data_IF_125834378230
#
_entry.id   IF_125834378230
#
_cell.length_a   1.000
_cell.length_b   1.000
_cell.length_c   1.000
_cell.angle_alpha   90.00
_cell.angle_beta   90.00
_cell.angle_gamma   90.00
#
_symmetry.space_group_name_H-M   'P 1'
#
loop_
_entity.id
_entity.type
_entity.pdbx_description
1 polymer ?
#
# COMPACT_ATOMS: atom_id res chain seq x y z
N UNK A 1 -19.02 -15.13 6.07
CA UNK A 1 -18.42 -16.39 5.29
C UNK A 1 -17.73 -15.65 4.21
N UNK A 2 -15.92 -15.40 3.48
CA UNK A 2 -15.63 -15.18 2.40
C UNK A 2 -15.98 -15.92 1.54
N UNK A 3 -16.76 -15.74 0.43
CA UNK A 3 -16.95 -16.59 -0.70
C UNK A 3 -15.61 -17.13 -1.63
N UNK A 4 -15.56 -18.22 -2.08
CA UNK A 4 -14.03 -18.29 -2.79
C UNK A 4 -14.17 -17.57 -3.71
N UNK A 5 -13.27 -16.35 -4.26
CA UNK A 5 -13.03 -15.87 -5.51
C UNK A 5 -12.02 -16.60 -5.78
N UNK A 6 -12.63 -16.88 -7.71
CA UNK A 6 -11.68 -17.35 -8.38
C UNK A 6 -10.79 -16.38 -8.71
N UNK A 7 -9.85 -17.17 -9.58
CA UNK A 7 -8.06 -16.69 -9.68
C UNK A 7 -8.57 -15.11 -10.66
N UNK A 8 -9.17 -15.46 -12.22
CA UNK A 8 -9.88 -14.38 -12.21
C UNK A 8 -10.58 -12.91 -11.73
N UNK A 9 -11.50 -13.11 -10.94
CA UNK A 9 -11.84 -12.56 -10.04
C UNK A 9 -11.24 -11.74 -9.14
N UNK A 10 -9.94 -12.63 -8.59
CA UNK A 10 -8.93 -11.64 -7.68
C UNK A 10 -8.00 -10.67 -8.62
N UNK A 11 -7.66 -11.09 -9.82
CA UNK A 11 -7.13 -10.32 -11.01
C UNK A 11 -7.67 -9.00 -11.04
N UNK A 12 -9.27 -9.55 -11.32
CA UNK A 12 -10.03 -8.48 -11.95
C UNK A 12 -10.17 -6.96 -10.79
N UNK A 13 -10.03 -7.66 -9.50
CA UNK A 13 -10.13 -6.99 -8.35
C UNK A 13 -8.75 -5.91 -8.51
N UNK A 14 -7.76 -6.55 -8.22
CA UNK A 14 -6.47 -5.98 -8.73
C UNK A 14 -6.36 -5.07 -9.94
N UNK A 15 -6.68 -5.57 -10.97
CA UNK A 15 -6.84 -4.73 -12.22
C UNK A 15 -7.79 -3.30 -11.52
N UNK A 16 -9.10 -3.56 -11.41
CA UNK A 16 -9.60 -2.39 -10.59
C UNK A 16 -8.89 -1.19 -9.93
N UNK A 17 -8.48 -2.13 -8.97
CA UNK A 17 -7.85 -1.30 -7.82
C UNK A 17 -6.61 0.03 -8.35
N UNK A 18 -5.78 -0.55 -9.18
CA UNK A 18 -4.33 -0.21 -9.95
C UNK A 18 -5.30 0.94 -11.14
N UNK A 19 -6.57 0.73 -11.57
CA UNK A 19 -6.71 1.47 -12.34
C UNK A 19 -7.47 2.78 -11.55
N UNK A 20 -7.46 2.44 -10.66
CA UNK A 20 -8.64 3.71 -9.90
C UNK A 20 -7.33 4.36 -9.40
N UNK A 21 -6.38 3.60 -8.69
CA UNK A 21 -5.06 4.55 -8.64
C UNK A 21 -4.37 5.32 -9.46
N UNK A 22 -4.37 4.96 -11.22
CA UNK A 22 -3.89 5.74 -12.22
C UNK A 22 -4.93 6.88 -12.67
N UNK A 23 -6.59 6.79 -12.25
CA UNK A 23 -7.30 7.88 -12.44
C UNK A 23 -7.24 8.10 -11.45
N UNK A 24 -6.58 8.44 -10.23
CA UNK A 24 -6.25 9.82 -9.39
C UNK A 24 -5.68 10.58 -9.48
N UNK A 25 -5.96 11.82 -9.42
CA UNK A 25 -5.06 13.42 -9.55
C UNK A 25 -3.99 13.21 -8.10
N UNK A 26 -2.50 12.18 -9.07
CA UNK A 26 -1.27 12.12 -7.48
C UNK A 26 -0.65 11.24 -8.49
N UNK A 27 0.59 11.26 -7.62
CA UNK A 27 1.50 10.60 -7.85
C UNK A 27 1.51 9.01 -8.04
N UNK A 28 2.17 8.47 -9.27
CA UNK A 28 1.70 6.96 -8.68
C UNK A 28 2.96 6.39 -7.99
N UNK A 29 2.29 5.22 -7.44
CA UNK A 29 3.52 4.12 -6.67
C UNK A 29 3.79 3.24 -7.35
N UNK A 30 5.46 2.61 -7.09
CA UNK A 30 5.67 1.71 -7.74
C UNK A 30 4.96 0.81 -7.13
N UNK A 31 5.18 -0.60 -7.69
CA UNK A 31 5.09 -1.98 -6.68
C UNK A 31 6.00 -2.08 -5.56
N UNK A 32 7.45 -2.11 -5.81
CA UNK A 32 8.18 -1.81 -4.36
C UNK A 32 7.76 -0.22 -3.44
N UNK A 33 6.91 0.57 -4.03
CA UNK A 33 7.02 1.65 -2.77
C UNK A 33 5.62 1.40 -1.78
N UNK A 34 4.56 0.45 -3.18
CA UNK A 34 3.37 0.09 -2.52
C UNK A 34 3.66 -1.34 -1.35
N UNK A 35 4.46 -2.04 -2.04
CA UNK A 35 4.94 -3.17 -1.13
C UNK A 35 5.41 -2.87 -0.16
N UNK A 36 6.04 -2.20 0.22
CA UNK A 36 6.68 -1.31 1.33
C UNK A 36 5.63 -0.91 2.39
N UNK A 37 4.47 0.32 1.47
CA UNK A 37 3.43 1.04 2.55
C UNK A 37 2.70 -0.26 3.03
N UNK A 38 2.50 -1.10 2.28
CA UNK A 38 0.95 -2.19 2.61
C UNK A 38 2.45 -3.49 4.28
N UNK A 39 3.10 -3.57 3.89
CA UNK A 39 3.82 -4.09 4.87
C UNK A 39 3.94 -3.44 6.03
N UNK A 40 4.62 -2.34 6.06
CA UNK A 40 4.00 -1.22 7.05
C UNK A 40 2.87 -1.08 7.90
N UNK A 41 1.66 -1.28 6.71
CA UNK A 41 0.42 -0.94 7.30
C UNK A 41 -0.03 -1.74 7.73
N UNK A 42 -0.22 -3.04 7.12
CA UNK A 42 -0.87 -4.11 7.71
C UNK A 42 -0.05 -5.26 8.12
N UNK A 43 1.41 -5.23 8.82
CA UNK A 43 2.05 -6.34 9.53
C UNK A 43 2.50 -5.60 10.78
N UNK A 44 2.41 -6.07 11.64
CA UNK A 44 2.01 -5.92 12.95
C UNK A 44 3.71 -6.02 13.57
N UNK A 45 3.79 -4.78 14.40
CA UNK A 45 5.13 -4.53 14.95
C UNK A 45 6.24 -3.47 14.80
N UNK A 46 6.99 -2.75 14.91
CA UNK A 46 7.59 -2.14 14.39
C UNK A 46 8.98 -2.33 12.90
N UNK A 47 8.66 -1.40 12.03
CA UNK A 47 9.29 -2.27 10.85
C UNK A 47 10.53 -0.84 11.03
N UNK A 48 11.92 -1.63 10.64
CA UNK A 48 12.85 -1.26 10.66
C UNK A 48 13.61 -1.31 9.11
N UNK A 49 13.84 -0.32 8.26
CA UNK A 49 14.74 -0.70 6.65
C UNK A 49 15.13 -1.87 6.54
N UNK A 50 16.13 -2.47 7.89
CA UNK A 50 16.96 -3.72 7.49
C UNK A 50 15.75 -4.52 7.67
N UNK A 51 14.98 -4.62 8.49
CA UNK A 51 13.36 -5.89 8.53
C UNK A 51 13.10 -5.73 6.74
N UNK A 52 12.22 -4.68 6.14
CA UNK A 52 12.18 -4.88 5.24
C UNK A 52 12.64 -5.22 4.21
N UNK A 53 14.02 -4.77 4.38
CA UNK A 53 14.58 -5.08 2.90
C UNK A 53 15.10 -6.89 3.03
N UNK A 54 15.14 -7.53 4.40
CA UNK A 54 14.87 -8.76 4.45
C UNK A 54 13.63 -9.66 3.80
N UNK A 55 12.68 -9.10 4.41
CA UNK A 55 10.91 -9.67 4.43
C UNK A 55 10.90 -8.86 2.18
N UNK A 56 11.36 -8.23 1.79
CA UNK A 56 10.80 -7.97 0.50
C UNK A 56 11.97 -8.26 -0.48
N UNK A 57 12.72 -9.14 0.07
CA UNK A 57 14.22 -9.40 -0.73
C UNK A 57 15.20 -8.37 -1.61
N UNK A 58 15.07 -7.23 -1.30
CA UNK A 58 15.56 -6.03 -1.90
C UNK A 58 16.88 -5.49 -0.71
N UNK A 59 17.44 -4.64 -1.53
CA UNK A 59 18.16 -4.04 -1.05
C UNK A 59 18.20 -3.13 0.36
N UNK A 60 19.04 -2.45 1.27
CA UNK A 60 18.47 -1.65 2.36
C UNK A 60 18.63 -0.72 1.39
N UNK A 61 19.28 0.03 0.12
CA UNK A 61 19.60 1.54 -0.67
C UNK A 61 17.86 1.65 -1.24
N UNK A 62 17.54 0.24 -1.70
CA UNK A 62 16.38 0.25 -2.66
C UNK A 62 15.18 0.63 -1.36
N UNK A 63 14.81 0.10 -0.04
CA UNK A 63 14.14 0.27 0.67
C UNK A 63 14.19 2.04 1.21
N UNK A 64 15.53 2.37 0.93
CA UNK A 64 15.68 3.93 1.82
C UNK A 64 14.96 4.51 0.50
N UNK A 65 15.25 4.08 -0.78
CA UNK A 65 14.52 5.41 -2.11
C UNK A 65 13.12 4.84 -2.19
N UNK A 66 12.66 3.95 -1.81
CA UNK A 66 10.89 3.70 -1.75
C UNK A 66 10.61 4.72 -0.39
N UNK A 67 10.96 4.30 0.78
CA UNK A 67 10.65 5.48 1.65
C UNK A 67 11.03 6.93 1.37
N UNK A 68 12.08 7.19 0.81
CA UNK A 68 11.68 8.93 0.43
C UNK A 68 10.73 8.92 0.10
N UNK A 69 10.34 8.41 -1.51
CA UNK A 69 9.27 8.56 -2.14
C UNK A 69 8.03 9.15 -1.15
N UNK A 70 7.45 7.58 -0.51
CA UNK A 70 6.72 7.86 0.89
C UNK A 70 6.80 9.41 1.44
N UNK A 71 7.85 9.43 1.68
CA UNK A 71 8.14 10.36 3.16
C UNK A 71 7.69 11.88 1.98
N UNK A 72 8.22 11.90 0.73
CA UNK A 72 7.70 13.42 0.05
C UNK A 72 6.23 13.07 -0.16
N UNK A 73 5.03 12.30 0.19
CA UNK A 73 3.96 12.17 -0.60
C UNK A 73 3.45 11.91 1.46
N UNK A 74 3.93 11.80 2.05
CA UNK A 74 3.40 11.83 3.65
C UNK A 74 2.67 10.89 3.94
N UNK A 75 3.03 9.59 3.21
CA UNK A 75 2.24 8.40 3.30
C UNK A 75 3.46 7.55 4.77
N UNK A 76 4.45 7.56 4.48
CA UNK A 76 5.20 7.25 5.79
C UNK A 76 6.56 8.24 6.17
N UNK A 77 6.77 7.88 7.41
CA UNK A 77 8.50 8.96 7.81
C UNK A 77 9.63 7.70 8.49
N UNK A 78 10.62 8.30 8.57
CA UNK A 78 11.65 7.63 8.95
C UNK A 78 11.98 7.89 10.19
N UNK A 79 12.32 7.56 11.19
CA UNK A 79 12.93 8.06 12.41
C UNK A 79 13.85 6.89 13.02
N UNK A 80 15.27 7.52 13.14
CA UNK A 80 16.29 6.53 14.00
C UNK A 80 15.76 6.10 15.24
N UNK A 81 15.41 4.76 15.56
CA UNK A 81 14.98 4.55 16.72
C UNK A 81 16.55 5.29 17.92
N UNK A 82 15.42 6.04 19.35
CA UNK A 82 16.32 5.86 20.00
C UNK A 82 17.05 5.33 20.84
N UNK A 83 16.60 3.98 20.64
CA UNK A 83 17.33 2.77 21.54
C UNK A 83 18.43 2.39 21.24
N UNK A 84 18.68 2.50 19.77
CA UNK A 84 19.58 1.83 18.63
C UNK A 84 19.41 2.29 17.64
N UNK A 85 20.71 3.43 17.69
CA UNK A 85 20.94 4.75 16.87
C UNK A 85 21.31 3.84 15.34
N UNK A 86 21.77 2.78 15.04
CA UNK A 86 21.99 2.45 14.03
C UNK A 86 20.43 2.00 13.13
N UNK A 87 19.52 1.66 14.13
CA UNK A 87 18.18 1.15 13.29
C UNK A 87 17.47 2.07 12.75
N UNK A 88 16.64 2.77 11.98
CA UNK A 88 15.34 3.38 11.12
C UNK A 88 14.19 2.94 11.70
N UNK A 89 13.89 3.25 12.33
CA UNK A 89 11.75 2.78 12.21
C UNK A 89 11.15 3.88 10.89
N UNK A 90 10.10 3.05 10.54
CA UNK A 90 9.19 3.35 9.68
C UNK A 90 7.86 3.77 10.81
N UNK A 91 7.57 5.19 10.62
CA UNK A 91 6.11 5.26 11.25
C UNK A 91 4.90 5.54 10.28
N UNK A 92 4.02 5.25 10.66
CA UNK A 92 2.63 5.37 10.06
C UNK A 92 2.53 6.91 10.19
N UNK A 93 1.53 7.16 8.92
CA UNK A 93 1.28 8.70 9.13
C UNK A 93 -0.14 9.04 9.19
N UNK A 94 -1.18 10.00 9.35
CA UNK A 94 -2.92 10.42 9.31
C UNK A 94 -2.93 10.04 7.54
N UNK A 95 -2.34 10.82 6.33
CA UNK A 95 -2.19 10.91 5.40
C UNK A 95 -2.14 8.84 4.62
N UNK A 96 -1.12 8.38 5.55
CA UNK A 96 -0.68 7.07 5.36
C UNK A 96 -2.19 6.13 5.30
N UNK A 97 -2.61 6.68 6.37
CA UNK A 97 -4.25 5.87 7.51
C UNK A 97 -5.00 6.47 6.10
N UNK A 98 -5.17 7.43 6.05
CA UNK A 98 -6.54 7.97 4.73
C UNK A 98 -6.38 6.97 3.76
N UNK A 99 -5.01 7.29 2.84
CA UNK A 99 -4.84 6.39 1.50
C UNK A 99 -5.32 5.00 1.82
N UNK A 100 -4.51 4.15 3.01
CA UNK A 100 -4.91 2.94 2.98
C UNK A 100 -6.93 2.53 3.49
N UNK A 101 -7.35 3.48 3.60
CA UNK A 101 -8.72 3.54 3.51
C UNK A 101 -9.53 3.62 2.37
N UNK A 102 -8.97 4.58 1.79
CA UNK A 102 -9.64 4.81 0.36
C UNK A 102 -8.84 3.49 -0.49
N UNK A 103 -8.11 2.74 -0.25
CA UNK A 103 -7.66 1.43 -0.81
C UNK A 103 -8.44 0.63 -0.64
N UNK A 104 -9.33 0.54 1.23
CA UNK A 104 -9.87 -1.16 1.16
C UNK A 104 -11.65 -0.81 0.31
N UNK A 105 -11.58 0.92 0.38
CA UNK A 105 -13.09 1.10 0.12
C UNK A 105 -13.29 1.07 -1.49
N UNK A 106 -12.39 1.77 -2.15
CA UNK A 106 -11.85 1.05 -3.75
C UNK A 106 -11.94 -0.85 -3.82
N UNK A 107 -11.11 -1.66 -3.15
CA UNK A 107 -11.26 -3.44 -3.26
C UNK A 107 -12.49 -3.66 -2.96
N UNK A 108 -13.08 -3.15 -1.70
CA UNK A 108 -14.56 -3.45 -1.32
C UNK A 108 -15.67 -3.72 -2.41
N UNK A 109 -15.49 -2.36 -3.35
CA UNK A 109 -16.24 -2.24 -4.27
C UNK A 109 -15.88 -3.05 -4.88
N UNK A 110 -14.71 -3.14 -5.63
CA UNK A 110 -14.33 -3.68 -6.82
C UNK A 110 -14.67 -5.42 -6.35
N UNK A 111 -14.77 -5.79 -5.24
CA UNK A 111 -15.08 -7.60 -4.83
C UNK A 111 -15.88 -7.57 -5.05
N UNK A 112 -17.33 -6.57 -4.38
CA UNK A 112 -18.61 -6.82 -3.67
C UNK A 112 -19.38 -6.29 -5.03
N UNK A 113 -18.55 -4.87 -6.10
CA UNK A 113 -18.68 -3.97 -6.60
C UNK A 113 -19.84 -4.67 -8.27
N UNK A 114 -19.95 -5.69 -8.71
CA UNK A 114 -20.68 -6.45 -10.11
C UNK A 114 -21.56 -5.28 -10.11
N UNK A 115 -22.92 -5.31 -9.09
CA UNK A 115 -23.83 -4.70 -9.29
C UNK A 115 -23.62 -3.30 -9.48
N UNK A 116 -22.39 -2.59 -8.50
CA UNK A 116 -22.41 -1.20 -8.79
C UNK A 116 -21.59 -0.80 -9.92
N UNK A 117 -21.11 -1.57 -9.99
CA UNK A 117 -19.89 -1.05 -11.48
C UNK A 117 -20.81 -1.47 -12.63
N UNK A 118 -21.95 -2.62 -13.15
CA UNK A 118 -22.92 -2.63 -13.65
C UNK A 118 -23.67 -1.20 -13.86
N UNK A 119 -23.98 -0.66 -12.72
CA UNK A 119 -24.83 0.44 -12.64
C UNK A 119 -24.09 1.61 -13.47
N UNK A 120 -22.96 1.72 -13.02
CA UNK A 120 -22.09 2.64 -13.56
C UNK A 120 -21.84 2.70 -15.09
N UNK A 121 -21.58 1.17 -15.47
CA UNK A 121 -21.56 1.20 -16.67
C UNK A 121 -23.06 1.67 -17.82
N UNK A 122 -23.67 1.01 -17.01
CA UNK A 122 -25.50 1.27 -17.73
C UNK A 122 -25.61 2.94 -17.77
N UNK A 123 -25.32 3.54 -16.94
CA UNK A 123 -25.39 5.26 -16.55
C UNK A 123 -24.74 6.18 -17.80
#
# INVERSE_FOLDING_TARGET
MAANQSADQLVGILRETVVALVRRDGPDLSARQLGVFLTCYLQEGAHTVRGLAADLNVSKPAITRALDRLGELDLARRKVDPMDRRSVLVQRTPRGSAFLRDLRGIMTEASGGGKKAARRAAA
#
